data_IF_133395512788
#
_entry.id   IF_133395512788
#
_cell.length_a   1.000
_cell.length_b   1.000
_cell.length_c   1.000
_cell.angle_alpha   90.00
_cell.angle_beta   90.00
_cell.angle_gamma   90.00
#
_symmetry.space_group_name_H-M   'P 1'
#
loop_
_entity.id
_entity.type
_entity.pdbx_description
1 polymer ?
#
# COMPACT_ATOMS: atom_id res chain seq x y z
N UNK A 1 -11.37 5.46 1.33
CA UNK A 1 -10.72 4.76 -0.01
C UNK A 1 -9.08 5.28 -0.43
N UNK A 2 -8.29 4.92 -0.29
CA UNK A 2 -6.83 5.13 -0.67
C UNK A 2 -6.48 4.13 -1.51
N UNK A 3 -5.94 4.85 -2.81
CA UNK A 3 -5.55 4.03 -4.14
C UNK A 3 -3.73 4.18 -4.03
N UNK A 4 -3.27 3.56 -4.36
CA UNK A 4 -1.58 3.35 -4.00
C UNK A 4 -1.25 2.89 -5.84
N UNK A 5 -0.91 3.98 -6.13
CA UNK A 5 -0.18 3.65 -7.55
C UNK A 5 0.52 2.93 -7.87
N UNK A 6 1.66 3.41 -6.93
CA UNK A 6 2.96 2.71 -6.92
C UNK A 6 3.64 2.19 -5.67
N UNK A 7 3.89 0.98 -5.72
CA UNK A 7 4.36 -0.24 -4.49
C UNK A 7 5.47 0.84 -4.40
N UNK A 8 6.95 1.66 -5.00
CA UNK A 8 7.94 2.11 -4.76
C UNK A 8 8.01 3.52 -4.46
N UNK A 9 8.79 3.80 -3.30
CA UNK A 9 9.72 5.01 -2.89
C UNK A 9 11.02 5.67 -3.70
N UNK A 10 10.77 7.23 -3.57
CA UNK A 10 12.41 7.77 -4.07
C UNK A 10 13.34 7.80 -2.31
N UNK A 11 13.91 7.25 -2.55
CA UNK A 11 15.25 7.62 -1.13
C UNK A 11 16.29 8.26 -1.62
N UNK A 12 17.06 8.71 -0.49
CA UNK A 12 18.24 9.28 -1.19
C UNK A 12 19.15 8.74 -1.36
N UNK A 13 19.28 7.23 -1.21
CA UNK A 13 20.12 6.52 -2.54
C UNK A 13 19.37 5.85 -3.62
N UNK A 14 18.13 6.01 -4.39
CA UNK A 14 17.38 5.99 -5.34
C UNK A 14 15.95 5.06 -4.75
N UNK A 15 15.67 4.55 -5.62
CA UNK A 15 14.10 3.90 -5.67
C UNK A 15 14.24 2.46 -5.30
N UNK A 16 13.41 2.70 -4.14
CA UNK A 16 13.36 1.03 -3.23
C UNK A 16 11.53 0.86 -3.36
N UNK A 17 11.41 -0.67 -2.75
CA UNK A 17 10.06 -0.76 -2.24
C UNK A 17 9.49 -0.33 -1.25
N UNK A 18 7.72 0.06 -1.07
CA UNK A 18 7.67 0.24 0.30
C UNK A 18 8.13 -1.09 1.52
N UNK A 19 7.81 -0.64 2.17
CA UNK A 19 7.98 -0.95 3.63
C UNK A 19 6.30 -1.61 3.99
N UNK A 20 6.27 -2.82 4.72
CA UNK A 20 4.85 -3.36 5.20
C UNK A 20 4.11 -2.00 6.26
N UNK A 21 5.21 -1.13 7.15
CA UNK A 21 4.79 -0.26 7.45
C UNK A 21 4.59 0.84 6.69
N UNK A 22 5.05 1.13 5.90
CA UNK A 22 4.86 2.53 5.11
C UNK A 22 3.65 1.83 4.18
N UNK A 23 3.26 0.82 3.51
CA UNK A 23 2.25 0.17 3.63
C UNK A 23 0.74 0.65 4.38
N UNK A 24 1.22 -0.15 5.60
CA UNK A 24 -0.24 0.26 6.66
C UNK A 24 -0.19 1.53 6.65
N UNK A 25 0.85 2.59 7.14
CA UNK A 25 0.57 4.38 7.21
C UNK A 25 -0.52 4.55 6.43
N UNK A 26 -0.12 4.36 4.55
CA UNK A 26 -0.62 4.48 3.33
C UNK A 26 -2.07 4.28 3.68
N UNK A 27 -2.18 2.98 3.73
CA UNK A 27 -3.36 2.01 3.23
C UNK A 27 -4.39 2.43 4.76
N UNK A 28 -3.95 2.87 6.28
CA UNK A 28 -4.73 3.04 7.05
C UNK A 28 -5.38 4.43 7.18
N UNK A 29 -5.08 5.02 6.50
CA UNK A 29 -6.25 6.35 5.88
C UNK A 29 -7.53 6.05 5.37
N UNK A 30 -7.52 4.54 4.90
CA UNK A 30 -8.70 4.52 4.27
C UNK A 30 -10.05 4.27 5.12
N UNK A 31 -10.70 4.79 5.10
CA UNK A 31 -12.13 4.95 5.77
C UNK A 31 -12.61 6.23 7.04
N UNK A 32 -13.23 6.30 7.00
CA UNK A 32 -13.63 7.26 8.07
C UNK A 32 -14.72 6.90 9.47
N UNK A 33 -14.17 7.30 10.18
CA UNK A 33 -14.47 7.11 11.73
C UNK A 33 -16.28 7.22 11.94
N UNK A 34 -17.15 6.82 11.68
CA UNK A 34 -18.39 6.49 12.08
C UNK A 34 -19.17 6.87 10.42
N UNK A 35 -18.70 7.08 9.65
CA UNK A 35 -18.92 6.96 8.24
C UNK A 35 -18.48 5.89 7.02
N UNK A 36 -17.50 5.23 7.24
CA UNK A 36 -17.52 4.34 6.17
C UNK A 36 -17.94 3.21 7.03
N UNK A 37 -18.09 2.10 6.71
CA UNK A 37 -18.32 0.35 6.94
C UNK A 37 -16.91 0.05 6.68
N UNK A 38 -16.45 0.63 5.42
CA UNK A 38 -14.75 -0.65 5.54
C UNK A 38 -13.78 0.24 4.57
N UNK A 39 -12.76 -0.01 5.29
CA UNK A 39 -11.69 1.13 4.40
C UNK A 39 -11.07 0.11 2.93
N UNK A 40 -11.25 0.94 2.30
CA UNK A 40 -10.56 0.24 0.84
C UNK A 40 -9.35 0.99 0.15
N UNK A 41 -8.27 -0.34 0.41
CA UNK A 41 -6.69 -0.19 -0.43
C UNK A 41 -6.79 -0.27 -1.90
N UNK A 42 -6.98 0.68 -2.84
CA UNK A 42 -6.63 -0.18 -4.14
C UNK A 42 -5.58 0.18 -4.88
N UNK A 43 -4.52 -1.09 -5.19
CA UNK A 43 -3.86 -1.23 -6.17
C UNK A 43 -4.21 -1.40 -7.36
N UNK A 44 -4.10 -0.79 -7.78
CA UNK A 44 -4.16 -0.86 -9.95
C UNK A 44 -3.15 -1.61 -10.08
N UNK A 45 -3.44 -2.78 -10.84
CA UNK A 45 -2.72 -3.30 -11.73
C UNK A 45 -1.71 -3.05 -12.95
N UNK A 46 -0.43 -3.47 -12.78
CA UNK A 46 0.30 -3.29 -14.01
C UNK A 46 1.44 -4.11 -14.21
N UNK A 47 2.12 -4.58 -15.18
CA UNK A 47 2.84 -5.56 -15.41
C UNK A 47 4.15 -5.79 -14.45
N UNK A 48 4.50 -4.38 -13.80
CA UNK A 48 5.14 -4.07 -12.90
C UNK A 48 4.73 -4.66 -11.29
N UNK A 49 3.82 -5.08 -11.27
CA UNK A 49 3.29 -5.08 -9.72
C UNK A 49 3.46 -6.89 -9.94
N UNK A 50 3.96 -7.29 -8.99
CA UNK A 50 4.18 -8.85 -8.27
C UNK A 50 2.90 -8.94 -7.34
N UNK A 51 2.03 -9.84 -7.71
CA UNK A 51 0.54 -10.44 -6.61
C UNK A 51 1.20 -10.49 -5.74
N UNK A 52 2.14 -11.79 -5.56
CA UNK A 52 2.84 -12.26 -4.36
C UNK A 52 3.60 -11.81 -3.36
N UNK A 53 4.25 -10.33 -3.77
CA UNK A 53 4.74 -9.37 -3.45
C UNK A 53 3.94 -8.78 -2.75
N UNK A 54 3.02 -8.32 -3.04
CA UNK A 54 1.74 -7.33 -2.71
C UNK A 54 1.08 -8.06 -1.79
N UNK A 55 1.41 -9.61 -1.91
CA UNK A 55 0.42 -9.82 -0.27
C UNK A 55 1.08 -9.90 0.49
N UNK A 56 2.64 -10.65 0.33
CA UNK A 56 3.33 -10.39 1.30
C UNK A 56 3.35 -9.21 2.16
N UNK A 57 4.04 -7.94 1.12
CA UNK A 57 3.79 -6.55 1.70
C UNK A 57 2.35 -6.09 2.89
N UNK A 58 1.62 -6.69 1.85
CA UNK A 58 0.24 -6.19 2.78
C UNK A 58 -0.37 -7.05 3.98
N UNK A 59 0.44 -8.19 3.99
CA UNK A 59 -0.16 -8.99 4.91
C UNK A 59 1.40 -9.13 6.42
N UNK A 60 2.50 -8.73 5.86
CA UNK A 60 3.26 -8.92 6.88
C UNK A 60 3.07 -7.74 7.57
N UNK A 61 3.81 -7.91 9.49
CA UNK A 61 4.18 -7.26 10.30
C UNK A 61 4.49 -5.62 9.91
N UNK A 62 3.60 -4.72 10.90
CA UNK A 62 3.83 -3.35 9.93
C UNK A 62 5.03 -2.96 10.81
#
# INVERSE_FOLDING_TARGET
TVVVERLTKIRAHGRSGLTSGEYAQMTGRAGRRGLDVLGHAVVPWSAQVSLPALVELATSPA
#
